data_IF_985244329321
#
_entry.id   IF_985244329321
#
_cell.length_a   1.000
_cell.length_b   1.000
_cell.length_c   1.000
_cell.angle_alpha   90.00
_cell.angle_beta   90.00
_cell.angle_gamma   90.00
#
_symmetry.space_group_name_H-M   'P 1'
#
loop_
_entity.id
_entity.type
_entity.pdbx_description
1 polymer ?
#
# COMPACT_ATOMS: atom_id res chain seq x y z
N UNK A 1 -13.17 15.99 22.07
CA UNK A 1 -13.24 15.49 20.60
C UNK A 1 -11.91 16.24 20.19
N UNK A 2 -10.93 15.64 19.47
CA UNK A 2 -9.72 16.32 19.49
C UNK A 2 -9.50 16.66 17.49
N UNK A 3 -8.83 17.56 17.01
CA UNK A 3 -8.38 17.97 15.85
C UNK A 3 -8.44 16.88 14.96
N UNK A 4 -8.89 16.77 13.98
CA UNK A 4 -8.89 15.90 12.73
C UNK A 4 -10.03 14.30 12.96
N UNK A 5 -10.43 14.44 14.14
CA UNK A 5 -11.93 13.53 14.59
C UNK A 5 -12.56 12.89 13.38
N UNK A 6 -12.99 13.97 12.75
CA UNK A 6 -14.02 13.94 11.65
C UNK A 6 -13.71 13.14 10.73
N UNK A 7 -12.23 13.50 10.13
CA UNK A 7 -10.96 13.08 9.41
C UNK A 7 -11.54 11.76 9.02
N UNK A 8 -11.00 11.43 10.60
CA UNK A 8 -10.58 9.93 10.87
C UNK A 8 -11.99 8.83 10.91
N UNK A 9 -13.07 9.73 11.65
CA UNK A 9 -14.36 9.28 11.60
C UNK A 9 -14.50 9.24 9.87
N UNK A 10 -14.99 9.81 9.16
CA UNK A 10 -14.83 9.65 7.51
C UNK A 10 -14.23 8.48 7.32
N UNK A 11 -12.97 8.17 7.10
CA UNK A 11 -12.35 7.47 6.52
C UNK A 11 -12.39 6.18 7.32
N UNK A 12 -12.69 6.25 8.63
CA UNK A 12 -13.21 5.02 9.34
C UNK A 12 -14.24 4.19 8.88
N UNK A 13 -15.29 5.19 8.77
CA UNK A 13 -16.91 5.14 8.53
C UNK A 13 -17.54 4.49 7.15
N UNK A 14 -16.72 5.62 6.14
CA UNK A 14 -17.44 5.92 5.51
C UNK A 14 -16.34 5.47 3.94
N UNK A 15 -14.87 6.07 4.38
CA UNK A 15 -13.82 5.86 3.26
C UNK A 15 -13.05 4.34 3.22
N UNK A 16 -13.02 4.07 1.89
CA UNK A 16 -12.04 2.88 1.46
C UNK A 16 -10.81 3.52 1.05
N UNK A 17 -9.53 4.15 1.67
CA UNK A 17 -8.60 5.08 1.02
C UNK A 17 -8.12 4.24 -0.41
N UNK A 18 -7.89 5.14 -1.59
CA UNK A 18 -7.34 3.98 -2.30
C UNK A 18 -6.24 4.02 -2.49
N UNK A 19 -5.44 3.55 -1.60
CA UNK A 19 -4.25 2.93 -1.29
C UNK A 19 -3.96 2.14 0.01
N UNK A 20 -3.34 1.03 0.10
CA UNK A 20 -3.19 0.21 1.28
C UNK A 20 -1.57 0.43 1.19
N UNK A 21 -0.88 0.28 2.63
CA UNK A 21 0.50 -0.40 3.43
C UNK A 21 0.69 -1.39 3.21
N UNK A 22 1.71 -2.12 2.94
CA UNK A 22 2.63 -3.21 2.27
C UNK A 22 3.79 -3.13 2.50
N UNK A 23 3.54 -4.12 3.37
CA UNK A 23 5.20 -4.69 4.09
C UNK A 23 6.05 -5.83 2.61
N UNK A 24 7.11 -5.41 2.46
CA UNK A 24 7.71 -5.80 1.13
C UNK A 24 8.67 -6.70 1.42
N UNK A 25 8.97 -8.00 0.99
CA UNK A 25 10.44 -8.78 1.06
C UNK A 25 11.21 -8.52 -0.34
N UNK A 26 12.32 -8.08 0.11
CA UNK A 26 13.09 -7.49 -1.11
C UNK A 26 14.46 -8.81 -1.86
N UNK A 27 14.09 -8.81 -2.82
CA UNK A 27 15.01 -9.60 -3.55
C UNK A 27 16.58 -8.76 -3.02
N UNK A 28 17.52 -10.02 -2.11
CA UNK A 28 18.65 -9.40 -1.92
C UNK A 28 19.83 -9.28 -3.07
N UNK A 29 19.63 -9.46 -4.28
CA UNK A 29 20.12 -9.40 -5.58
C UNK A 29 20.62 -8.18 -5.39
N UNK A 30 20.34 -6.99 -5.12
CA UNK A 30 21.03 -5.97 -5.52
C UNK A 30 21.44 -5.67 -4.16
N UNK A 31 22.36 -4.68 -3.60
CA UNK A 31 23.33 -4.53 -2.75
C UNK A 31 22.18 -3.07 -2.25
N UNK A 32 21.68 -2.79 -2.94
CA UNK A 32 21.42 -0.97 -2.26
C UNK A 32 19.64 -1.29 -1.93
N UNK A 33 19.55 -0.23 -1.04
CA UNK A 33 17.72 -0.86 -0.66
C UNK A 33 17.02 0.24 -1.71
N UNK A 34 16.06 0.20 -1.89
CA UNK A 34 15.12 1.41 -2.05
C UNK A 34 14.76 2.99 -1.69
N UNK A 35 15.25 4.04 -2.02
CA UNK A 35 15.31 5.08 -1.38
C UNK A 35 13.72 5.67 -1.22
N UNK A 36 13.62 6.29 0.03
CA UNK A 36 12.49 7.00 0.10
C UNK A 36 11.48 7.78 -1.30
N UNK A 37 10.10 7.14 -1.59
CA UNK A 37 9.82 7.57 -2.67
C UNK A 37 10.03 7.04 -4.07
N UNK A 38 10.86 6.14 -3.83
CA UNK A 38 11.35 5.16 -5.67
C UNK A 38 9.89 4.37 -5.63
N UNK A 39 9.48 4.31 -7.33
CA UNK A 39 8.71 3.78 -7.53
C UNK A 39 8.44 2.30 -7.40
N UNK A 40 7.07 2.26 -7.03
CA UNK A 40 6.14 0.29 -6.75
C UNK A 40 6.00 0.21 -8.01
N UNK A 41 6.78 -0.49 -9.16
CA UNK A 41 5.82 -1.15 -9.88
C UNK A 41 5.54 -2.35 -10.10
N UNK A 42 4.04 -2.47 -10.78
CA UNK A 42 3.26 -3.32 -11.48
C UNK A 42 2.81 -3.49 -12.94
N UNK A 43 3.33 -4.56 -13.33
CA UNK A 43 3.25 -4.96 -14.56
C UNK A 43 3.41 -3.57 -15.59
N UNK A 44 4.51 -3.53 -15.11
CA UNK A 44 5.26 -2.02 -15.89
C UNK A 44 4.61 -0.59 -15.79
N UNK A 45 3.49 -0.80 -14.70
CA UNK A 45 2.94 0.19 -13.83
C UNK A 45 3.73 0.90 -12.60
N UNK A 46 3.75 1.94 -12.47
CA UNK A 46 3.66 2.39 -11.33
C UNK A 46 2.43 2.61 -10.65
N UNK A 47 2.51 1.69 -9.44
CA UNK A 47 0.89 1.66 -8.91
C UNK A 47 1.32 2.07 -6.86
N UNK A 48 2.54 2.84 -6.97
CA UNK A 48 3.01 2.89 -5.70
C UNK A 48 4.11 3.65 -5.57
N UNK A 49 4.59 3.84 -4.14
CA UNK A 49 5.94 4.23 -3.67
C UNK A 49 6.14 3.97 -2.29
N UNK A 50 7.65 3.69 -2.14
CA UNK A 50 8.44 2.96 -1.34
C UNK A 50 8.73 4.42 -0.23
N UNK A 51 8.14 3.90 1.35
CA UNK A 51 8.01 4.79 2.31
C UNK A 51 9.74 4.54 3.17
N UNK A 52 9.95 3.23 3.96
CA UNK A 52 10.85 3.12 4.36
C UNK A 52 11.60 1.82 4.17
N UNK A 53 12.78 1.54 3.79
CA UNK A 53 13.46 0.27 3.68
C UNK A 53 14.75 0.41 4.52
N UNK A 54 15.08 -1.15 5.03
CA UNK A 54 15.81 -1.40 5.89
C UNK A 54 16.46 -2.85 5.51
N UNK A 55 17.64 -3.55 6.41
CA UNK A 55 18.28 -4.71 6.28
C UNK A 55 18.23 -4.84 7.69
N UNK A 56 16.94 -5.74 7.60
CA UNK A 56 16.22 -6.84 9.16
C UNK A 56 17.67 -7.58 8.63
N UNK A 57 18.10 -8.12 10.24
CA UNK A 57 18.94 -9.39 10.63
C UNK A 57 18.48 -11.00 10.24
N UNK A 58 17.16 -11.27 10.56
CA UNK A 58 16.60 -12.47 10.10
C UNK A 58 15.80 -12.50 8.87
N UNK A 59 14.85 -11.19 8.33
CA UNK A 59 13.83 -11.54 7.20
C UNK A 59 15.54 -10.79 5.95
N UNK A 60 16.61 -10.11 6.23
CA UNK A 60 16.89 -9.95 5.35
C UNK A 60 16.24 -8.42 4.67
N UNK A 61 16.31 -7.94 3.50
CA UNK A 61 16.08 -6.80 2.97
C UNK A 61 14.64 -6.25 3.04
N UNK A 62 14.48 -5.52 3.66
CA UNK A 62 12.97 -5.33 3.14
C UNK A 62 12.35 -3.88 3.36
N UNK A 63 11.00 -3.70 3.00
CA UNK A 63 10.74 -2.29 3.11
C UNK A 63 8.85 -2.12 3.03
N UNK A 64 8.69 -1.08 3.62
CA UNK A 64 7.17 0.01 3.98
C UNK A 64 6.86 0.29 2.05
N UNK A 65 5.75 0.06 1.87
CA UNK A 65 5.01 0.93 0.45
C UNK A 65 4.10 1.24 0.86
N UNK A 66 3.48 2.11 0.05
CA UNK A 66 2.03 2.40 -0.15
C UNK A 66 1.59 2.08 -1.83
N UNK A 67 0.71 1.06 -2.03
CA UNK A 67 0.30 0.56 -3.57
C UNK A 67 -1.10 1.42 -3.54
N UNK A 68 -1.57 1.03 -4.71
CA UNK A 68 -2.70 1.10 -4.69
C UNK A 68 -3.29 -0.16 -5.12
N UNK A 69 -4.67 0.17 -4.08
CA UNK A 69 -5.58 -0.92 -3.71
C UNK A 69 -5.96 -1.98 -4.63
N UNK A 70 -6.32 -1.68 -5.53
CA UNK A 70 -6.52 -2.63 -6.81
C UNK A 70 -4.99 -3.67 -7.03
N UNK A 71 -4.34 -3.34 -6.57
CA UNK A 71 -2.46 -4.18 -6.65
C UNK A 71 -3.23 -5.55 -6.17
N UNK A 72 -3.08 -6.96 -6.85
CA UNK A 72 -3.01 -8.46 -6.48
C UNK A 72 -2.09 -8.48 -5.42
N UNK A 73 -2.59 -9.02 -4.39
CA UNK A 73 -1.41 -9.44 -2.86
C UNK A 73 -0.77 -10.40 -3.30
N UNK A 74 -0.90 -11.40 -4.37
CA UNK A 74 -0.02 -12.34 -4.48
C UNK A 74 1.34 -12.10 -5.71
N UNK A 75 1.00 -11.04 -5.95
CA UNK A 75 1.83 -10.85 -7.33
C UNK A 75 3.45 -10.01 -6.79
N UNK A 76 4.10 -10.29 -7.55
CA UNK A 76 5.67 -9.53 -7.11
C UNK A 76 4.88 -8.26 -7.79
N UNK A 77 6.21 -7.36 -7.25
CA UNK A 77 6.11 -6.24 -7.71
C UNK A 77 7.60 -5.69 -8.15
N UNK A 78 8.22 -4.94 -8.60
CA UNK A 78 9.62 -3.85 -7.97
C UNK A 78 9.39 -2.42 -7.68
N UNK A 79 10.04 -2.39 -6.31
CA UNK A 79 10.41 -1.84 -5.60
C UNK A 79 11.62 -1.02 -6.06
N UNK A 80 11.72 0.22 -6.47
CA UNK A 80 12.98 1.15 -7.27
C UNK A 80 13.88 0.00 -8.12
N UNK A 81 13.02 -0.72 -8.51
CA UNK A 81 13.99 -1.69 -9.44
C UNK A 81 14.22 -3.13 -9.02
N UNK A 82 13.98 -3.56 -8.16
CA UNK A 82 14.21 -4.55 -6.59
C UNK A 82 12.85 -5.41 -7.03
N UNK A 83 13.10 -6.91 -7.20
CA UNK A 83 11.81 -7.33 -6.48
C UNK A 83 11.40 -7.68 -5.49
N UNK A 84 10.07 -8.25 -5.43
CA UNK A 84 9.47 -7.61 -3.76
C UNK A 84 8.21 -8.69 -3.75
N UNK A 85 8.42 -9.56 -2.68
CA UNK A 85 6.93 -10.45 -2.39
C UNK A 85 7.01 -9.25 -1.29
N UNK A 86 4.74 -9.30 -1.64
CA UNK A 86 3.94 -8.71 -0.56
C UNK A 86 3.98 -9.55 0.36
N UNK A 87 3.92 -8.99 1.75
CA UNK A 87 3.46 -9.58 3.37
C UNK A 87 1.89 -8.79 3.29
N UNK A 88 0.91 -9.14 3.35
CA UNK A 88 -0.59 -8.56 3.93
C UNK A 88 -0.81 -7.76 5.14
N UNK A 89 -0.23 -6.67 5.32
CA UNK A 89 -0.74 -6.12 6.69
C UNK A 89 -1.64 -5.38 6.65
N UNK A 90 -2.26 -4.75 5.37
CA UNK A 90 -3.79 -3.80 5.40
C UNK A 90 -4.10 -5.05 4.39
N UNK A 91 -5.32 -5.16 4.64
CA UNK A 91 -6.16 -6.11 3.50
C UNK A 91 -6.74 -5.78 2.56
N UNK A 92 -6.96 -5.73 1.62
CA UNK A 92 -7.35 -4.64 -0.09
C UNK A 92 -8.87 -3.75 0.55
N UNK A 93 -9.38 -5.54 1.35
CA UNK A 93 -10.84 -4.65 1.70
C UNK A 93 -10.77 -4.05 3.31
N UNK A 94 -9.84 -3.67 3.74
CA UNK A 94 -9.60 -2.53 5.08
C UNK A 94 -10.68 -1.45 4.80
N UNK A 95 -11.08 -1.18 5.73
CA UNK A 95 -11.69 0.32 5.59
C UNK A 95 -12.79 0.17 5.28
N UNK A 96 -13.68 -0.65 4.84
CA UNK A 96 -14.65 -1.10 3.60
C UNK A 96 -16.00 -1.42 4.51
N UNK A 97 -16.05 -0.06 5.76
CA UNK A 97 -17.06 -0.64 6.82
C UNK A 97 -18.37 -0.64 6.44
N UNK A 98 -18.61 0.25 5.75
CA UNK A 98 -20.16 0.29 5.45
C UNK A 98 -20.35 -0.15 3.81
N UNK A 99 -21.30 -0.58 3.30
CA UNK A 99 -21.62 -0.97 2.16
C UNK A 99 -22.45 -0.17 1.47
N UNK A 100 -21.93 1.19 1.37
CA UNK A 100 -22.83 2.08 0.42
C UNK A 100 -23.57 1.60 -0.79
N UNK A 101 -24.97 1.35 -0.95
CA UNK A 101 -25.41 1.27 -2.69
C UNK A 101 -25.15 1.98 -3.66
N UNK A 102 -24.26 1.72 -4.30
CA UNK A 102 -23.92 2.00 -5.27
C UNK A 102 -24.87 3.30 -6.34
N UNK A 103 -26.10 2.86 -6.44
CA UNK A 103 -26.75 3.73 -6.65
C UNK A 103 -26.99 5.30 -5.59
N UNK A 104 -26.23 5.41 -4.71
CA UNK A 104 -26.52 6.58 -3.87
C UNK A 104 -25.15 6.85 -4.43
N UNK A 105 -24.13 6.65 -4.74
CA UNK A 105 -22.30 6.99 -4.91
C UNK A 105 -22.66 7.95 -6.43
N UNK A 106 -23.79 8.31 -7.19
CA UNK A 106 -23.88 8.97 -8.51
C UNK A 106 -24.50 10.47 -7.67
N UNK A 107 -25.14 10.78 -6.54
CA UNK A 107 -25.80 12.06 -6.49
C UNK A 107 -24.95 12.82 -5.70
N UNK A 108 -23.99 12.76 -5.10
CA UNK A 108 -22.85 13.48 -4.86
C UNK A 108 -21.59 13.95 -5.55
N UNK A 109 -21.83 13.93 -6.71
CA UNK A 109 -20.92 14.77 -7.42
C UNK A 109 -21.33 16.37 -8.16
#
# INVERSE_FOLDING_TARGET
CYRGQETVARVHNLGHPPRRLVFLHLDGSVDTLPEHGAPVIFESQEVGFVGSAARHHELGPIALALVKRSVPVDEPLLAGGVAASQEVIVPPDAGRNVAIDPALRRRIK
#
